data_IF_593811647988
#
_entry.id   IF_593811647988
#
_cell.length_a   1.000
_cell.length_b   1.000
_cell.length_c   1.000
_cell.angle_alpha   90.00
_cell.angle_beta   90.00
_cell.angle_gamma   90.00
#
_symmetry.space_group_name_H-M   'P 1'
#
loop_
_entity.id
_entity.type
_entity.pdbx_description
1 polymer ?
#
# COMPACT_ATOMS: atom_id res chain seq x y z
N UNK A 1 21.22 13.94 -19.78
CA UNK A 1 21.60 12.59 -19.21
C UNK A 1 21.00 11.31 -20.24
N UNK A 2 22.41 10.91 -20.55
CA UNK A 2 22.21 9.90 -21.66
C UNK A 2 21.66 8.74 -21.43
N UNK A 3 20.40 8.78 -22.41
CA UNK A 3 19.47 7.28 -22.39
C UNK A 3 20.34 6.56 -23.00
N UNK A 4 20.86 5.40 -21.69
CA UNK A 4 21.27 4.64 -23.08
C UNK A 4 20.51 3.36 -24.02
N UNK A 5 20.70 2.28 -24.55
CA UNK A 5 19.51 1.55 -25.17
C UNK A 5 19.10 0.63 -23.83
N UNK A 6 19.73 0.24 -22.71
CA UNK A 6 19.50 -0.62 -21.69
C UNK A 6 18.44 0.06 -20.96
N UNK A 7 18.96 1.69 -20.49
CA UNK A 7 17.92 2.38 -20.07
C UNK A 7 16.45 2.03 -20.52
N UNK A 8 16.71 2.57 -22.04
CA UNK A 8 15.63 2.74 -22.82
C UNK A 8 14.46 1.88 -22.87
N UNK A 9 15.33 0.60 -23.15
CA UNK A 9 14.45 -1.03 -22.94
C UNK A 9 13.89 -1.25 -21.05
N UNK A 10 14.62 -0.65 -20.12
CA UNK A 10 14.01 -0.86 -19.22
C UNK A 10 12.79 0.10 -19.07
N UNK A 11 13.27 1.25 -19.39
CA UNK A 11 11.81 2.10 -18.90
C UNK A 11 10.67 1.69 -20.16
N UNK A 12 11.01 1.12 -21.12
CA UNK A 12 9.86 1.28 -22.08
C UNK A 12 9.33 -0.27 -21.75
N UNK A 13 9.90 -1.31 -20.99
CA UNK A 13 9.63 -2.42 -20.49
C UNK A 13 8.60 -2.19 -19.16
N UNK A 14 9.33 -1.32 -18.14
CA UNK A 14 8.40 -0.43 -17.17
C UNK A 14 7.12 -0.05 -17.54
N UNK A 15 7.07 0.76 -18.81
CA UNK A 15 6.05 1.55 -19.24
C UNK A 15 5.17 0.66 -20.20
N UNK A 16 5.16 -0.87 -20.36
CA UNK A 16 4.35 -1.50 -20.97
C UNK A 16 4.66 -1.54 -22.39
N UNK A 17 5.37 -0.83 -22.75
CA UNK A 17 5.71 -0.07 -24.51
C UNK A 17 6.07 -1.50 -25.63
N UNK A 18 6.28 -2.39 -24.98
CA UNK A 18 7.78 -3.63 -26.00
C UNK A 18 6.48 -4.70 -25.44
N UNK A 19 5.55 -4.92 -25.97
CA UNK A 19 5.08 -6.46 -26.22
C UNK A 19 5.81 -7.38 -27.34
N UNK A 20 6.66 -8.17 -26.81
CA UNK A 20 7.99 -8.58 -27.74
C UNK A 20 6.55 -10.07 -28.98
N UNK A 21 6.16 -9.25 -29.03
CA UNK A 21 5.59 -9.98 -30.81
C UNK A 21 5.48 -9.13 -31.60
N UNK A 22 6.26 -9.52 -32.81
CA UNK A 22 5.94 -9.13 -34.20
C UNK A 22 4.83 -8.83 -34.82
N UNK A 23 4.20 -7.96 -35.05
CA UNK A 23 2.76 -7.95 -35.62
C UNK A 23 2.40 -6.98 -35.20
N UNK A 24 2.20 -5.49 -34.40
CA UNK A 24 1.36 -4.72 -34.33
C UNK A 24 1.26 -3.66 -34.31
N UNK A 25 1.65 -3.26 -35.76
CA UNK A 25 1.55 -1.59 -35.80
C UNK A 25 0.10 -0.88 -35.85
N UNK A 26 -0.84 -1.65 -35.36
CA UNK A 26 -1.69 -1.20 -34.27
C UNK A 26 -2.36 -0.60 -33.09
N UNK A 27 -1.08 0.18 -33.07
CA UNK A 27 -0.82 0.53 -31.19
C UNK A 27 -1.12 2.04 -30.93
N UNK A 28 -2.22 2.63 -31.93
CA UNK A 28 -1.99 3.40 -31.98
C UNK A 28 -3.20 3.96 -30.73
N UNK A 29 -4.09 3.29 -30.50
CA UNK A 29 -4.90 3.27 -29.77
C UNK A 29 -5.02 2.10 -28.46
N UNK A 30 -4.49 1.20 -28.18
CA UNK A 30 -3.79 0.69 -27.47
C UNK A 30 -3.16 1.23 -26.79
N UNK A 31 -2.30 2.24 -27.42
CA UNK A 31 -1.22 2.86 -26.44
C UNK A 31 -1.68 4.00 -25.62
N UNK A 32 -3.10 4.46 -26.03
CA UNK A 32 -3.65 5.47 -25.17
C UNK A 32 -4.10 4.69 -23.79
N UNK A 33 -4.87 3.83 -24.11
CA UNK A 33 -5.10 2.83 -23.11
C UNK A 33 -4.34 2.71 -21.74
N UNK A 34 -2.62 2.29 -22.30
CA UNK A 34 -1.76 2.24 -21.50
C UNK A 34 -1.36 3.53 -20.36
N UNK A 35 -1.98 4.36 -20.62
CA UNK A 35 -1.69 5.63 -20.24
C UNK A 35 -2.77 5.87 -19.26
N UNK A 36 -3.77 4.88 -18.44
CA UNK A 36 -4.72 4.84 -17.86
C UNK A 36 -4.29 5.35 -16.59
N UNK A 37 -4.56 6.92 -16.41
CA UNK A 37 -4.44 7.28 -14.30
C UNK A 37 -5.18 6.56 -13.59
N UNK A 38 -4.49 5.28 -13.10
CA UNK A 38 -5.18 5.09 -12.36
C UNK A 38 -6.02 5.40 -11.26
N UNK A 39 -7.70 5.38 -11.72
CA UNK A 39 -8.80 6.14 -11.01
C UNK A 39 -9.47 5.71 -9.78
N UNK A 40 -9.53 6.26 -8.74
CA UNK A 40 -9.97 5.79 -7.87
C UNK A 40 -11.21 4.77 -7.38
N UNK A 41 -12.13 5.29 -8.82
CA UNK A 41 -13.09 3.67 -9.44
C UNK A 41 -12.29 2.35 -9.67
N UNK A 42 -10.99 2.50 -10.14
CA UNK A 42 -10.40 1.09 -10.61
C UNK A 42 -9.74 0.61 -9.25
N UNK A 43 -9.22 1.60 -8.81
CA UNK A 43 -8.76 0.86 -6.99
C UNK A 43 -10.39 0.11 -6.40
N UNK A 44 -10.87 0.65 -6.55
CA UNK A 44 -12.62 -0.06 -5.63
C UNK A 44 -13.50 -0.47 -6.42
N UNK A 45 -12.78 -1.19 -7.46
CA UNK A 45 -13.43 -2.01 -8.56
C UNK A 45 -13.34 -3.70 -7.89
N UNK A 46 -13.86 -3.90 -6.89
CA UNK A 46 -14.04 -5.60 -6.99
C UNK A 46 -15.74 -5.61 -6.90
N UNK A 47 -15.75 -6.72 -6.90
CA UNK A 47 -17.31 -7.46 -6.71
C UNK A 47 -17.48 -7.57 -5.47
N UNK A 48 -18.26 -6.96 -4.82
CA UNK A 48 -18.45 -7.46 -3.40
C UNK A 48 -18.71 -8.77 -3.23
N UNK A 49 -18.48 -9.75 -2.26
CA UNK A 49 -18.62 -10.61 -1.32
C UNK A 49 -19.31 -10.74 -0.26
N UNK A 50 -20.01 -11.53 -0.12
CA UNK A 50 -20.29 -12.49 1.46
C UNK A 50 -21.13 -11.00 2.09
N UNK A 51 -21.57 -10.94 3.42
CA UNK A 51 -22.56 -10.55 4.21
C UNK A 51 -21.78 -9.74 4.95
N UNK A 52 -20.04 -9.80 5.43
CA UNK A 52 -19.68 -9.06 6.36
C UNK A 52 -18.46 -8.66 5.78
N UNK A 53 -17.52 -7.60 5.94
CA UNK A 53 -16.64 -7.01 5.52
C UNK A 53 -15.77 -6.36 6.59
N UNK A 54 -14.43 -6.90 6.69
CA UNK A 54 -13.28 -7.01 7.43
C UNK A 54 -12.59 -5.73 6.65
N UNK A 55 -12.28 -4.39 6.95
CA UNK A 55 -11.03 -3.60 6.44
C UNK A 55 -10.13 -3.77 8.37
N UNK A 56 -9.11 -3.81 7.42
CA UNK A 56 -7.72 -3.88 8.49
C UNK A 56 -6.42 -3.00 7.60
N UNK A 57 -5.94 -2.36 8.83
CA UNK A 57 -4.77 -1.66 9.28
C UNK A 57 -4.04 -2.20 9.75
N UNK A 58 -2.72 -1.79 9.81
CA UNK A 58 -1.32 -2.28 10.56
C UNK A 58 -0.01 -0.78 10.32
N UNK A 59 0.38 -1.63 11.85
CA UNK A 59 1.38 -0.78 11.61
C UNK A 59 1.69 0.47 10.99
N UNK A 60 0.92 1.68 11.20
CA UNK A 60 1.02 2.88 10.83
C UNK A 60 1.79 3.67 11.22
N UNK A 61 2.58 3.36 12.56
CA UNK A 61 3.72 4.35 13.05
C UNK A 61 3.37 5.73 12.81
N UNK A 62 2.17 6.13 13.38
CA UNK A 62 1.93 7.27 13.07
C UNK A 62 1.85 8.40 11.91
N UNK A 63 2.50 7.70 10.76
CA UNK A 63 2.51 8.11 9.28
C UNK A 63 1.06 8.64 9.09
N UNK A 64 0.77 9.80 9.49
CA UNK A 64 -0.59 10.80 9.04
C UNK A 64 -1.21 11.02 7.69
N UNK A 65 0.57 11.65 6.78
CA UNK A 65 0.32 12.38 5.78
C UNK A 65 0.90 10.99 4.84
N UNK A 66 0.39 11.16 3.16
CA UNK A 66 1.01 10.21 2.13
C UNK A 66 2.45 10.44 2.29
N UNK A 67 3.27 9.56 1.54
CA UNK A 67 4.61 9.27 1.68
C UNK A 67 5.17 8.05 0.47
N UNK A 68 6.59 7.69 0.41
CA UNK A 68 6.95 6.96 0.00
C UNK A 68 7.48 5.35 1.03
N UNK A 69 6.93 4.63 0.65
CA UNK A 69 7.74 3.16 1.48
C UNK A 69 8.27 2.82 0.37
N UNK A 70 9.24 1.95 0.29
CA UNK A 70 10.31 1.05 -0.33
C UNK A 70 9.64 -0.60 0.85
N UNK A 71 9.27 -1.62 0.13
CA UNK A 71 9.61 -2.51 0.62
C UNK A 71 11.07 -3.33 0.88
N UNK A 72 11.31 -4.31 1.58
CA UNK A 72 12.88 -4.57 2.09
C UNK A 72 13.83 -5.57 0.83
N UNK A 73 14.93 -4.91 0.35
CA UNK A 73 15.44 -5.78 -0.58
C UNK A 73 16.15 -7.03 -0.42
N UNK A 74 16.11 -7.23 0.68
CA UNK A 74 16.53 -8.88 1.17
C UNK A 74 15.84 -9.15 3.01
N UNK A 75 15.21 -10.35 2.95
CA UNK A 75 14.64 -11.09 3.56
C UNK A 75 15.29 -12.57 3.91
N UNK A 76 16.23 -12.09 4.79
CA UNK A 76 17.49 -13.39 5.29
C UNK A 76 16.45 -14.35 6.67
N UNK A 77 16.02 -15.02 6.31
CA UNK A 77 15.29 -16.59 7.49
C UNK A 77 16.30 -17.69 7.89
N UNK A 78 15.89 -18.32 8.75
CA UNK A 78 16.75 -19.37 9.38
C UNK A 78 16.44 -20.78 7.85
N UNK A 79 17.13 -21.84 7.87
CA UNK A 79 17.03 -22.46 6.48
C UNK A 79 15.09 -22.90 6.44
N UNK A 80 14.70 -23.38 7.37
CA UNK A 80 13.42 -24.17 7.64
C UNK A 80 11.87 -23.30 6.96
N UNK A 81 12.82 -21.61 7.09
CA UNK A 81 11.45 -21.04 6.31
C UNK A 81 11.97 -20.18 4.91
N UNK A 82 12.75 -20.99 4.81
CA UNK A 82 13.58 -20.02 2.93
C UNK A 82 12.04 -20.22 1.94
N UNK A 83 11.73 -19.55 1.55
CA UNK A 83 11.01 -19.08 0.36
C UNK A 83 9.36 -19.20 0.99
N UNK A 84 8.98 -19.19 2.53
CA UNK A 84 7.69 -18.65 3.57
C UNK A 84 6.77 -17.37 2.60
N UNK A 85 6.17 -17.15 2.83
CA UNK A 85 5.49 -15.56 3.08
C UNK A 85 6.20 -14.65 4.15
N UNK A 86 6.59 -13.57 4.67
CA UNK A 86 7.33 -13.06 5.52
C UNK A 86 9.33 -12.99 5.42
N UNK A 87 9.14 -13.90 4.06
CA UNK A 87 11.02 -14.26 3.80
C UNK A 87 10.91 -14.36 2.24
N UNK A 88 10.02 -13.96 1.72
CA UNK A 88 10.27 -13.79 0.08
C UNK A 88 9.99 -12.18 -0.17
N UNK A 89 10.64 -11.92 -1.13
CA UNK A 89 10.66 -10.00 -1.95
C UNK A 89 11.33 -10.59 -2.99
N UNK A 90 11.05 -9.34 -3.87
CA UNK A 90 11.28 -9.18 -5.48
C UNK A 90 10.90 -10.03 -6.65
N UNK A 91 11.71 -10.81 -7.25
CA UNK A 91 11.06 -11.52 -8.33
C UNK A 91 10.50 -12.66 -7.49
N UNK A 92 10.80 -13.22 -6.36
CA UNK A 92 10.71 -14.39 -5.59
C UNK A 92 8.83 -14.00 -4.99
N UNK A 93 8.63 -12.93 -4.44
CA UNK A 93 7.35 -12.22 -4.04
C UNK A 93 6.24 -12.32 -5.30
N UNK A 94 6.77 -11.59 -6.29
CA UNK A 94 5.95 -11.60 -7.80
C UNK A 94 5.82 -12.76 -8.18
N UNK A 95 6.36 -13.72 -8.53
CA UNK A 95 5.92 -14.91 -8.53
C UNK A 95 5.06 -15.80 -7.86
N UNK A 96 5.48 -15.40 -6.12
CA UNK A 96 4.48 -16.41 -5.21
C UNK A 96 2.88 -15.96 -5.37
N UNK A 97 2.93 -14.71 -5.55
CA UNK A 97 1.42 -14.00 -5.70
C UNK A 97 0.99 -13.79 -7.70
N UNK A 98 1.66 -13.72 -8.36
CA UNK A 98 1.49 -13.58 -9.33
C UNK A 98 1.22 -12.04 -9.96
N UNK A 99 2.53 -11.46 -9.36
CA UNK A 99 2.01 -9.85 -9.58
C UNK A 99 2.79 -9.64 -11.07
N UNK A 100 2.06 -8.69 -11.74
CA UNK A 100 2.76 -8.27 -13.13
C UNK A 100 3.65 -7.16 -12.97
N UNK A 101 4.75 -7.54 -13.91
CA UNK A 101 5.72 -6.05 -13.81
C UNK A 101 5.44 -4.69 -13.82
N UNK A 102 5.31 -3.75 -13.58
CA UNK A 102 4.86 -2.38 -13.69
C UNK A 102 3.49 -2.04 -13.23
N UNK A 103 2.56 -2.74 -12.64
CA UNK A 103 1.79 -2.61 -11.61
C UNK A 103 1.82 -1.75 -10.41
N UNK A 104 0.67 -1.88 -9.98
CA UNK A 104 0.49 -0.97 -8.56
C UNK A 104 0.81 -2.18 -7.53
N UNK A 105 0.80 -3.06 -7.63
CA UNK A 105 0.72 -4.10 -6.87
C UNK A 105 2.70 -4.60 -6.72
N UNK A 106 3.43 -4.20 -7.83
CA UNK A 106 4.72 -4.43 -7.78
C UNK A 106 5.22 -3.19 -7.17
N UNK A 107 4.38 -1.94 -7.44
CA UNK A 107 5.02 -0.53 -6.40
C UNK A 107 4.46 -0.92 -5.23
N UNK A 108 3.76 -1.83 -4.75
CA UNK A 108 3.34 -1.93 -3.16
C UNK A 108 4.06 -2.61 -2.48
N UNK A 109 4.07 -3.85 -2.67
CA UNK A 109 4.31 -5.07 -2.17
C UNK A 109 6.07 -5.43 -2.85
N UNK A 110 6.41 -4.79 -3.31
CA UNK A 110 7.85 -5.10 -4.04
C UNK A 110 8.95 -3.45 -3.40
N UNK A 111 10.25 -3.78 -4.52
CA UNK A 111 11.59 -2.77 -4.05
C UNK A 111 11.54 -2.99 -5.81
N UNK A 112 10.83 -3.55 -6.68
CA UNK A 112 11.61 -4.00 -7.96
C UNK A 112 10.85 -2.42 -8.54
N UNK A 113 11.79 -1.64 -9.14
CA UNK A 113 11.48 -0.21 -10.07
C UNK A 113 10.77 0.70 -9.08
N UNK A 114 10.84 0.65 -7.93
CA UNK A 114 10.88 1.56 -6.77
C UNK A 114 10.23 2.78 -7.27
N UNK A 115 11.67 3.44 -7.73
CA UNK A 115 11.94 4.69 -7.77
C UNK A 115 11.25 5.32 -9.38
N UNK A 116 10.68 4.26 -10.68
CA UNK A 116 10.16 4.46 -11.57
C UNK A 116 8.77 4.52 -11.38
N UNK A 117 8.39 3.70 -10.23
CA UNK A 117 6.61 3.51 -10.21
C UNK A 117 6.21 4.57 -9.11
N UNK A 118 7.33 5.47 -8.20
CA UNK A 118 6.74 6.17 -7.11
C UNK A 118 6.41 7.15 -8.14
N UNK A 119 7.02 7.69 -9.35
CA UNK A 119 7.46 8.97 -10.11
C UNK A 119 5.97 8.47 -10.59
N UNK A 120 5.10 7.38 -11.06
CA UNK A 120 3.70 6.62 -11.76
C UNK A 120 2.73 7.45 -10.91
N UNK A 121 2.88 6.86 -10.06
CA UNK A 121 1.82 6.58 -9.47
C UNK A 121 1.90 7.38 -8.01
N UNK A 122 2.81 8.00 -7.07
CA UNK A 122 3.02 8.75 -6.52
C UNK A 122 3.06 8.45 -4.93
N UNK A 123 3.26 9.30 -3.89
CA UNK A 123 2.69 9.02 -2.68
C UNK A 123 1.56 7.88 -1.88
N UNK A 124 1.96 6.70 -1.37
CA UNK A 124 0.83 6.40 -0.48
C UNK A 124 0.49 6.09 0.35
N UNK A 125 -0.73 5.41 1.41
CA UNK A 125 -0.97 5.69 2.59
C UNK A 125 -1.70 7.54 2.98
N UNK A 126 -1.90 7.58 4.16
CA UNK A 126 -2.21 8.94 4.85
C UNK A 126 -3.92 9.11 5.02
N UNK A 127 -3.82 9.54 6.12
CA UNK A 127 -5.50 9.31 6.87
C UNK A 127 -6.78 10.17 5.84
N UNK A 128 -6.44 10.90 5.08
CA UNK A 128 -7.68 11.41 4.35
C UNK A 128 -7.98 10.21 3.06
N UNK A 129 -6.96 9.52 2.67
CA UNK A 129 -7.36 8.85 1.36
C UNK A 129 -7.78 7.79 2.11
N UNK A 130 -7.47 6.69 2.83
CA UNK A 130 -7.75 5.51 4.28
C UNK A 130 -9.37 6.04 4.20
N UNK A 131 -9.44 7.60 4.72
CA UNK A 131 -10.94 7.77 5.31
C UNK A 131 -11.67 7.70 3.91
N UNK A 132 -11.55 8.11 2.76
CA UNK A 132 -12.23 8.08 1.32
C UNK A 132 -12.49 6.67 1.28
N UNK A 133 -11.59 5.37 1.00
CA UNK A 133 -11.89 4.40 1.11
C UNK A 133 -12.75 3.58 2.14
N UNK A 134 -12.73 3.69 3.30
CA UNK A 134 -13.44 3.16 4.40
C UNK A 134 -14.54 3.78 4.19
N UNK A 135 -15.19 4.87 4.05
CA UNK A 135 -16.10 5.50 4.03
C UNK A 135 -17.33 5.30 2.36
N UNK A 136 -16.27 4.76 1.22
CA UNK A 136 -16.78 4.36 0.05
C UNK A 136 -17.64 2.92 0.24
N UNK A 137 -16.45 2.00 1.28
CA UNK A 137 -16.69 0.83 1.85
C UNK A 137 -17.97 0.73 2.49
N UNK A 138 -18.08 1.49 3.81
CA UNK A 138 -19.39 1.65 4.24
C UNK A 138 -20.51 1.96 3.76
N UNK A 139 -20.65 2.98 2.77
CA UNK A 139 -21.63 3.12 2.10
C UNK A 139 -22.10 2.19 0.85
N UNK A 140 -21.03 1.73 0.61
CA UNK A 140 -21.37 0.60 -0.58
C UNK A 140 -22.43 -1.10 0.13
N UNK A 141 -20.99 -1.36 1.05
CA UNK A 141 -21.49 -2.73 2.10
C UNK A 141 -22.80 -2.21 3.37
N UNK A 142 -23.21 -0.91 3.77
CA UNK A 142 -23.91 -0.73 4.49
C UNK A 142 -23.10 -0.64 6.40
N UNK A 143 -22.74 0.60 6.52
CA UNK A 143 -22.02 0.82 7.84
C UNK A 143 -21.87 -0.88 8.86
N UNK A 144 -23.06 -1.12 8.79
CA UNK A 144 -23.32 -2.29 10.19
C UNK A 144 -22.74 -3.40 9.78
N UNK A 145 -22.30 -3.77 8.31
CA UNK A 145 -21.93 -4.97 7.64
C UNK A 145 -20.17 -4.47 7.88
N UNK A 146 -19.49 -3.39 8.07
CA UNK A 146 -18.19 -3.22 8.11
C UNK A 146 -17.39 -3.11 9.14
N UNK A 147 -16.19 -3.63 9.60
CA UNK A 147 -15.60 -3.60 10.66
C UNK A 147 -14.12 -3.14 10.27
N UNK A 148 -13.41 -1.95 10.51
CA UNK A 148 -12.20 -1.33 10.82
C UNK A 148 -11.59 -1.48 12.26
N UNK A 149 -10.56 -2.91 11.45
CA UNK A 149 -9.55 -3.29 12.87
C UNK A 149 -8.32 -2.40 12.67
N UNK A 150 -7.73 -2.31 13.71
CA UNK A 150 -6.28 -1.62 13.60
C UNK A 150 -5.44 -2.92 14.26
N UNK A 151 -4.50 -3.62 13.72
CA UNK A 151 -3.57 -4.24 14.43
C UNK A 151 -2.64 -3.54 15.83
N UNK A 152 -2.51 -2.42 15.96
CA UNK A 152 -1.57 -1.94 16.90
C UNK A 152 -0.36 -1.54 15.84
N UNK A 153 0.61 -0.95 16.48
CA UNK A 153 1.91 -0.52 16.36
C UNK A 153 1.51 1.04 15.23
N UNK A 154 0.33 1.64 15.86
CA UNK A 154 -0.07 3.32 15.07
C UNK A 154 0.60 4.05 16.24
N UNK A 155 0.57 4.61 17.12
CA UNK A 155 0.31 5.60 17.75
C UNK A 155 1.94 6.71 18.27
N UNK A 156 2.63 5.49 17.43
CA UNK A 156 4.24 6.13 17.61
C UNK A 156 4.88 6.17 16.63
N UNK A 157 5.98 7.10 16.29
CA UNK A 157 6.88 6.90 15.22
C UNK A 157 6.94 8.08 14.53
N UNK A 158 6.34 9.03 14.76
CA UNK A 158 6.58 10.47 14.00
C UNK A 158 6.86 11.66 14.82
N UNK A 159 7.61 12.43 14.46
CA UNK A 159 7.30 13.73 15.27
C UNK A 159 5.82 14.37 16.24
N UNK A 160 5.11 14.25 15.04
CA UNK A 160 3.43 14.69 15.81
C UNK A 160 3.21 13.87 16.62
N UNK A 161 3.28 12.31 16.75
CA UNK A 161 3.30 11.36 17.54
C UNK A 161 3.86 11.73 19.09
N UNK A 162 5.17 12.08 18.52
CA UNK A 162 6.12 12.69 19.83
C UNK A 162 5.57 13.87 19.94
N UNK A 163 5.27 15.30 20.04
CA UNK A 163 4.77 16.61 20.31
C UNK A 163 3.51 16.50 20.96
N UNK A 164 2.76 15.29 20.72
CA UNK A 164 1.22 15.12 20.88
C UNK A 164 1.21 14.03 22.01
N UNK A 165 2.08 13.30 22.23
CA UNK A 165 2.51 12.25 23.16
C UNK A 165 1.39 11.18 22.53
N UNK A 166 1.06 10.78 21.31
CA UNK A 166 0.02 10.08 20.72
C UNK A 166 -1.45 10.67 20.48
N UNK A 167 -1.86 11.85 20.84
CA UNK A 167 -3.31 12.34 21.04
C UNK A 167 -3.69 12.40 19.79
N UNK A 168 -2.74 12.94 18.77
CA UNK A 168 -3.18 13.29 17.28
C UNK A 168 -3.33 11.94 16.89
N UNK A 169 -2.63 11.11 17.14
CA UNK A 169 -3.24 9.82 16.23
C UNK A 169 -4.04 9.30 16.77
N UNK A 170 -4.47 9.13 17.93
CA UNK A 170 -5.54 8.77 18.55
C UNK A 170 -6.62 9.11 18.51
N UNK A 171 -6.65 10.87 17.69
CA UNK A 171 -7.68 11.80 17.27
C UNK A 171 -8.01 10.79 15.58
N UNK A 172 -6.77 11.00 15.19
CA UNK A 172 -6.89 10.40 13.27
C UNK A 172 -7.46 8.77 13.28
N UNK A 173 -7.38 7.82 14.16
CA UNK A 173 -7.81 6.94 14.57
C UNK A 173 -9.33 6.99 14.58
N UNK A 174 -9.52 7.57 15.53
CA UNK A 174 -11.33 8.23 15.60
C UNK A 174 -11.87 8.77 14.30
N UNK A 175 -10.94 9.83 14.11
CA UNK A 175 -11.70 10.09 12.44
C UNK A 175 -12.21 9.03 11.48
N UNK A 176 -10.77 7.98 11.63
CA UNK A 176 -11.02 6.49 10.60
C UNK A 176 -12.63 6.17 11.22
N UNK A 177 -12.21 6.02 11.94
CA UNK A 177 -13.50 5.34 12.81
C UNK A 177 -12.89 3.89 13.06
N UNK A 178 -12.26 3.73 13.62
CA UNK A 178 -11.34 2.11 13.92
C UNK A 178 -12.28 1.70 14.90
N UNK A 179 -13.18 0.30 14.70
CA UNK A 179 -13.64 -0.28 15.75
C UNK A 179 -12.72 -0.63 16.89
N UNK A 180 -11.72 -1.58 16.43
CA UNK A 180 -10.99 -2.86 17.70
C UNK A 180 -9.87 -2.16 17.01
N UNK A 181 -8.67 -1.97 18.37
CA UNK A 181 -7.31 -2.53 17.98
C UNK A 181 -6.80 -3.04 18.85
N UNK A 182 -5.70 -3.44 18.77
CA UNK A 182 -4.47 -3.87 19.60
C UNK A 182 -3.31 -2.82 20.07
N UNK A 183 -2.49 -3.06 21.03
CA UNK A 183 -1.27 -2.41 20.88
C UNK A 183 0.07 -2.82 20.91
N UNK A 184 1.21 -2.85 20.76
CA UNK A 184 2.81 -3.29 21.34
C UNK A 184 3.46 -1.76 21.40
N UNK A 185 3.51 -0.99 20.15
CA UNK A 185 4.34 0.39 20.38
C UNK A 185 3.42 1.12 21.32
N UNK A 186 2.23 1.34 21.36
CA UNK A 186 1.39 2.01 22.20
C UNK A 186 1.92 2.57 23.74
N UNK A 187 2.60 1.25 24.24
CA UNK A 187 2.76 0.94 25.73
C UNK A 187 4.04 1.69 25.95
N UNK A 188 4.89 1.96 25.14
CA UNK A 188 5.67 3.41 24.75
C UNK A 188 5.72 4.33 25.71
N UNK A 189 4.58 4.59 25.63
CA UNK A 189 3.94 6.06 26.38
C UNK A 189 3.80 5.48 27.58
N UNK A 190 3.64 4.67 28.45
CA UNK A 190 3.91 4.65 29.68
C UNK A 190 2.27 4.22 29.96
N UNK A 191 2.09 3.41 31.02
CA UNK A 191 0.39 3.06 31.39
C UNK A 191 -0.43 4.35 31.40
N UNK A 192 -0.35 5.16 32.29
CA UNK A 192 -0.91 6.24 32.42
C UNK A 192 -1.36 7.06 31.20
N UNK A 193 -0.63 7.31 30.43
CA UNK A 193 -1.02 8.04 29.49
C UNK A 193 -1.33 6.82 27.86
N UNK A 194 -1.45 5.35 28.06
CA UNK A 194 -2.50 4.66 27.43
C UNK A 194 -3.45 4.70 27.67
N UNK A 195 -3.73 4.69 29.10
CA UNK A 195 -5.22 4.73 29.99
C UNK A 195 -6.26 6.35 29.85
N UNK A 196 -5.16 7.14 29.71
CA UNK A 196 -5.72 8.68 29.53
C UNK A 196 -6.30 8.69 27.66
N UNK A 197 -5.72 8.15 26.93
CA UNK A 197 -5.94 7.94 25.40
C UNK A 197 -7.30 7.47 25.00
#
# INVERSE_FOLDING_TARGET
MDINRRDFLQIAAALGLLSLTPGSLVAGEKTKEKLKTLSFKDIMAFEPKGKATILHICDMHAHIKPLYWREPSTLISAPNLVGTPGFICGETFEAFYGIEPGSLDEYFDTYLNFETLAKKFGKMGGIAHMKTMIDHVKKERGDKNVLLLDSGDTWQGTAVALKTKGEAIVDAQNYLGVDVMVGHWEFTYGKERVKEL
#
